data_IF_232659050758
#
_entry.id   IF_232659050758
#
_cell.length_a   1.000
_cell.length_b   1.000
_cell.length_c   1.000
_cell.angle_alpha   90.00
_cell.angle_beta   90.00
_cell.angle_gamma   90.00
#
_symmetry.space_group_name_H-M   'P 1'
#
loop_
_entity.id
_entity.type
_entity.pdbx_description
1 polymer ?
#
# COMPACT_ATOMS: atom_id res chain seq x y z
N UNK A 1 -15.97 -8.81 -6.71
CA UNK A 1 -15.43 -7.79 -7.14
C UNK A 1 -15.23 -8.11 -8.53
N UNK A 2 -15.71 -7.60 -10.04
CA UNK A 2 -15.19 -7.74 -11.24
C UNK A 2 -14.21 -6.56 -11.29
N UNK A 3 -12.99 -7.00 -11.57
CA UNK A 3 -11.79 -6.24 -11.92
C UNK A 3 -12.45 -5.13 -13.50
N UNK A 4 -12.70 -3.64 -13.16
CA UNK A 4 -13.31 -2.71 -14.18
C UNK A 4 -12.08 -2.47 -15.10
N UNK A 5 -10.81 -2.24 -14.63
CA UNK A 5 -9.83 -1.50 -15.04
C UNK A 5 -8.21 -2.50 -14.50
N UNK A 6 -7.31 -2.51 -15.53
CA UNK A 6 -6.24 -3.63 -15.22
C UNK A 6 -5.07 -2.07 -14.93
N UNK A 7 -4.57 -1.35 -13.75
CA UNK A 7 -3.33 -0.48 -13.79
C UNK A 7 -1.79 -1.13 -12.72
N UNK A 8 -1.42 -0.56 -13.64
CA UNK A 8 -0.25 -1.35 -13.46
C UNK A 8 0.57 -0.08 -12.07
N UNK A 9 0.79 -0.83 -11.44
CA UNK A 9 1.17 -0.52 -9.85
C UNK A 9 2.68 -0.27 -9.23
N UNK A 10 3.20 -0.38 -10.36
CA UNK A 10 4.63 0.25 -10.18
C UNK A 10 5.29 1.15 -9.71
N UNK A 11 6.13 2.10 -9.57
CA UNK A 11 6.65 3.28 -9.31
C UNK A 11 6.36 4.26 -10.38
N UNK A 12 5.62 5.40 -9.72
CA UNK A 12 4.94 6.44 -11.08
C UNK A 12 6.13 7.60 -11.64
N UNK A 13 6.30 8.04 -12.59
CA UNK A 13 7.72 8.76 -12.84
C UNK A 13 7.54 10.30 -12.25
N UNK A 14 8.23 10.72 -11.55
CA UNK A 14 7.83 11.89 -10.51
C UNK A 14 7.73 11.29 -9.01
N UNK A 15 6.74 10.23 -8.93
CA UNK A 15 6.31 10.54 -7.60
C UNK A 15 7.45 9.70 -6.59
N UNK A 16 7.31 10.00 -4.80
CA UNK A 16 8.16 9.28 -4.34
C UNK A 16 7.71 7.86 -4.42
N UNK A 17 8.46 6.73 -3.43
CA UNK A 17 7.80 5.60 -3.32
C UNK A 17 6.47 5.49 -2.50
N UNK A 18 6.56 6.15 -1.51
CA UNK A 18 5.57 6.67 -0.60
C UNK A 18 4.31 6.79 -0.84
N UNK A 19 4.55 7.90 -1.41
CA UNK A 19 3.29 8.53 -2.93
C UNK A 19 3.00 7.47 -3.22
N UNK A 20 3.38 6.70 -4.11
CA UNK A 20 3.10 5.21 -5.02
C UNK A 20 2.12 4.76 -3.94
N UNK A 21 2.90 4.31 -3.03
CA UNK A 21 2.05 3.09 -1.95
C UNK A 21 0.89 3.88 -1.54
N UNK A 22 0.37 5.46 -0.54
CA UNK A 22 -0.24 5.54 -0.61
C UNK A 22 -1.44 5.51 -1.50
N UNK A 23 -1.29 5.63 -2.79
CA UNK A 23 -2.17 5.94 -3.79
C UNK A 23 -2.84 4.38 -4.06
N UNK A 24 -2.12 2.87 -3.79
CA UNK A 24 -2.63 1.92 -3.80
C UNK A 24 -3.79 1.66 -2.66
N UNK A 25 -3.03 1.78 -1.43
CA UNK A 25 -3.63 1.18 0.00
C UNK A 25 -4.69 2.30 -0.10
N UNK A 26 -4.74 3.41 -0.43
CA UNK A 26 -6.12 4.44 -0.39
C UNK A 26 -7.52 3.40 -1.44
N UNK A 27 -6.59 3.04 -2.76
CA UNK A 27 -7.31 2.40 -3.68
C UNK A 27 -8.29 1.27 -3.12
N UNK A 28 -7.28 0.29 -2.64
CA UNK A 28 -7.90 -0.94 -2.39
C UNK A 28 -8.58 -0.81 -0.40
N UNK A 29 -8.22 0.13 0.09
CA UNK A 29 -9.52 0.58 1.44
C UNK A 29 -10.20 1.51 1.04
N UNK A 30 -10.68 1.94 -0.25
CA UNK A 30 -11.93 2.59 -0.66
C UNK A 30 -13.18 2.28 0.21
N UNK A 31 -13.59 3.14 0.76
CA UNK A 31 -14.82 2.27 2.07
C UNK A 31 -16.11 2.37 0.98
N UNK A 32 -16.63 2.86 0.02
CA UNK A 32 -17.45 2.91 -1.26
C UNK A 32 -17.67 1.12 -1.72
N UNK A 33 -16.49 0.30 -1.32
CA UNK A 33 -15.85 -1.27 -1.70
C UNK A 33 -15.66 -1.68 -0.49
N UNK A 34 -15.91 -1.74 0.51
CA UNK A 34 -14.72 -1.94 1.74
C UNK A 34 -16.13 -1.95 2.62
N UNK A 35 -17.59 -1.74 2.38
CA UNK A 35 -18.12 -1.38 3.61
C UNK A 35 -17.75 -1.10 4.21
N UNK A 36 -17.36 0.40 4.32
CA UNK A 36 -16.71 1.27 5.19
C UNK A 36 -15.30 0.71 6.18
N UNK A 37 -15.02 -0.23 5.76
CA UNK A 37 -14.16 -0.93 6.46
C UNK A 37 -13.93 -2.71 6.73
N UNK A 38 -15.37 -2.71 6.67
CA UNK A 38 -15.44 -3.69 7.69
C UNK A 38 -14.92 -5.32 7.03
N UNK A 39 -15.13 -4.77 5.32
CA UNK A 39 -14.34 -5.66 4.60
C UNK A 39 -12.60 -6.00 4.41
N UNK A 40 -12.23 -4.78 5.75
CA UNK A 40 -10.52 -4.82 5.26
C UNK A 40 -9.83 -5.85 6.50
N UNK A 41 -9.38 -6.93 5.95
CA UNK A 41 -8.41 -7.47 6.71
C UNK A 41 -7.29 -7.30 6.48
N UNK A 42 -6.01 -7.20 7.32
CA UNK A 42 -4.43 -7.58 6.94
C UNK A 42 -3.81 -8.76 7.87
N UNK A 43 -2.62 -8.79 6.97
CA UNK A 43 -1.75 -10.04 8.05
C UNK A 43 -0.31 -9.36 8.11
N UNK A 44 0.64 -9.22 9.16
CA UNK A 44 1.59 -8.70 9.48
C UNK A 44 2.02 -7.53 9.49
N UNK A 45 0.71 -6.33 9.03
CA UNK A 45 0.32 -4.89 9.13
C UNK A 45 -0.74 -4.52 9.53
N UNK A 46 -1.10 -3.37 9.77
CA UNK A 46 -2.27 -2.90 10.60
C UNK A 46 -2.58 -2.03 9.03
N UNK A 47 -3.84 -2.13 8.46
CA UNK A 47 -4.41 -1.07 7.52
C UNK A 47 -4.44 0.22 8.01
N UNK A 48 -4.27 0.36 9.29
CA UNK A 48 -4.13 2.38 9.59
C UNK A 48 -2.35 2.65 9.34
N UNK A 49 -1.83 1.92 8.85
CA UNK A 49 0.21 1.88 9.26
C UNK A 49 0.90 1.63 7.73
N UNK A 50 -0.16 0.82 7.25
CA UNK A 50 0.59 -0.34 5.97
C UNK A 50 1.53 0.75 5.11
N UNK A 51 1.82 1.64 5.28
CA UNK A 51 2.51 2.85 4.86
C UNK A 51 3.92 3.46 5.23
N UNK A 52 3.79 3.53 6.53
CA UNK A 52 4.81 3.45 7.24
C UNK A 52 5.58 2.21 7.72
N UNK A 53 4.99 1.36 8.07
CA UNK A 53 5.22 -0.42 8.12
C UNK A 53 6.40 -0.49 7.00
N UNK A 54 5.88 -0.75 5.93
CA UNK A 54 6.24 -1.13 4.86
C UNK A 54 7.79 0.09 4.64
N UNK A 55 7.57 1.29 4.60
CA UNK A 55 9.12 2.31 4.93
C UNK A 55 9.81 2.15 6.10
N UNK A 56 9.58 1.64 7.00
CA UNK A 56 10.38 0.80 8.40
C UNK A 56 10.75 0.12 7.68
N UNK A 57 10.02 -1.37 7.22
CA UNK A 57 10.90 -2.40 6.92
C UNK A 57 11.63 -2.27 5.36
N UNK A 58 11.80 -1.64 4.60
CA UNK A 58 12.39 -0.90 3.72
C UNK A 58 13.64 -0.56 3.71
N UNK A 59 13.63 -0.04 4.66
CA UNK A 59 14.85 0.65 5.51
C UNK A 59 15.18 -0.33 6.48
N UNK A 60 14.88 -0.87 7.57
CA UNK A 60 15.58 -2.34 8.14
C UNK A 60 16.31 -3.47 7.15
N UNK A 61 15.71 -3.49 5.75
CA UNK A 61 16.08 -4.03 4.55
C UNK A 61 17.38 -3.56 3.88
N UNK A 62 17.71 -2.26 4.16
CA UNK A 62 18.24 -2.14 3.01
C UNK A 62 19.95 -1.66 4.22
N UNK A 63 19.44 -1.56 5.75
CA UNK A 63 20.14 -1.81 6.45
C UNK A 63 21.21 -2.98 6.66
N UNK A 64 20.31 -4.02 6.65
CA UNK A 64 20.69 -5.37 6.92
C UNK A 64 21.53 -6.15 5.51
N UNK A 65 20.69 -5.13 4.67
CA UNK A 65 21.26 -6.41 3.09
C UNK A 65 22.23 -5.30 2.47
N UNK A 66 22.16 -3.89 2.77
CA UNK A 66 23.02 -2.97 1.94
C UNK A 66 22.23 -2.72 0.44
N UNK A 67 21.16 -3.09 0.21
CA UNK A 67 20.69 -3.32 -1.01
C UNK A 67 18.76 -1.91 -1.26
#
# INVERSE_FOLDING_TARGET
MAATRLIALHKNKGKSVAACLKSRTDYVQNPDKTEHGELISSYECSPLTVDEEFMLSKRQYELVTGR
#
